data_IF_386698241626
#
_entry.id   IF_386698241626
#
_cell.length_a   1.000
_cell.length_b   1.000
_cell.length_c   1.000
_cell.angle_alpha   90.00
_cell.angle_beta   90.00
_cell.angle_gamma   90.00
#
_symmetry.space_group_name_H-M   'P 1'
#
loop_
_entity.id
_entity.type
_entity.pdbx_description
1 polymer ?
#
# COMPACT_ATOMS: atom_id res chain seq x y z
N UNK A 1 -20.06 -17.23 -1.70
CA UNK A 1 -20.42 -15.46 -1.82
C UNK A 1 -19.28 -15.02 -0.45
N UNK A 2 -18.25 -14.85 -0.97
CA UNK A 2 -17.26 -14.59 0.51
C UNK A 2 -16.21 -13.63 -0.12
N UNK A 3 -16.37 -12.66 -1.41
CA UNK A 3 -15.01 -11.34 -1.85
C UNK A 3 -15.54 -10.61 -1.20
N UNK A 4 -16.62 -10.04 -1.07
CA UNK A 4 -16.83 -8.65 -0.56
C UNK A 4 -16.49 -8.67 1.07
N UNK A 5 -16.13 -9.56 1.48
CA UNK A 5 -16.14 -9.58 3.05
C UNK A 5 -14.71 -9.52 3.20
N UNK A 6 -14.04 -10.28 2.45
CA UNK A 6 -12.19 -10.48 2.18
C UNK A 6 -11.38 -9.22 1.93
N UNK A 7 -12.72 -8.59 1.02
CA UNK A 7 -11.82 -7.26 0.38
C UNK A 7 -11.66 -6.16 1.30
N UNK A 8 -13.04 -6.14 2.18
CA UNK A 8 -13.05 -5.15 3.10
C UNK A 8 -12.11 -5.26 4.09
N UNK A 9 -11.54 -6.81 4.88
CA UNK A 9 -10.97 -7.33 6.17
C UNK A 9 -9.16 -7.03 4.82
N UNK A 10 -8.88 -7.17 3.85
CA UNK A 10 -8.06 -6.78 3.42
C UNK A 10 -7.68 -5.08 3.21
N UNK A 11 -8.36 -4.24 2.80
CA UNK A 11 -8.55 -3.07 3.14
C UNK A 11 -8.16 -2.44 4.62
N UNK A 12 -9.06 -2.78 5.79
CA UNK A 12 -8.63 -3.00 7.17
C UNK A 12 -7.73 -3.21 7.54
N UNK A 13 -7.22 -4.09 6.85
CA UNK A 13 -5.69 -4.70 7.71
C UNK A 13 -4.33 -3.91 7.14
N UNK A 14 -4.24 -3.40 5.70
CA UNK A 14 -3.82 -2.29 5.00
C UNK A 14 -3.77 -1.03 5.66
N UNK A 15 -5.11 -0.43 6.25
CA UNK A 15 -5.48 0.84 6.94
C UNK A 15 -4.49 0.47 8.31
N UNK A 16 -4.87 -0.74 9.01
CA UNK A 16 -4.14 -0.71 10.29
C UNK A 16 -2.55 -0.46 10.37
N UNK A 17 -1.94 -1.33 9.44
CA UNK A 17 -0.65 -1.71 9.16
C UNK A 17 0.03 -0.23 9.08
N UNK A 18 -1.07 0.60 7.57
CA UNK A 18 -0.12 1.50 7.36
C UNK A 18 -0.73 3.10 8.83
N UNK A 19 -1.92 2.87 9.48
CA UNK A 19 -2.13 3.30 10.51
C UNK A 19 -0.83 3.20 11.91
N UNK A 20 -0.40 2.37 11.90
CA UNK A 20 1.07 2.29 12.77
C UNK A 20 1.92 3.14 12.23
N UNK A 21 1.41 4.50 12.50
CA UNK A 21 2.50 5.92 12.07
C UNK A 21 2.90 6.00 13.89
N UNK A 22 2.76 5.27 14.59
CA UNK A 22 3.38 5.37 15.97
C UNK A 22 4.91 4.89 16.04
N UNK A 23 4.82 3.65 15.29
CA UNK A 23 6.82 3.00 15.93
C UNK A 23 7.70 4.05 15.04
N UNK A 24 7.91 4.68 15.97
CA UNK A 24 9.30 5.63 15.61
C UNK A 24 10.22 4.92 15.97
N UNK A 25 10.33 3.52 16.24
CA UNK A 25 11.34 2.33 15.84
C UNK A 25 11.76 2.14 14.83
N UNK A 26 13.15 1.80 14.07
CA UNK A 26 13.21 1.11 13.11
C UNK A 26 13.52 -0.18 13.47
N UNK A 27 12.79 -1.06 12.53
CA UNK A 27 12.63 -2.36 12.22
C UNK A 27 12.80 -2.77 11.12
N UNK A 28 13.03 -3.97 10.49
CA UNK A 28 12.88 -4.88 9.49
C UNK A 28 11.90 -4.88 8.39
N UNK A 29 11.47 -4.29 7.59
CA UNK A 29 10.11 -4.19 6.83
C UNK A 29 10.33 -4.83 5.57
N UNK A 30 9.55 -5.43 5.33
CA UNK A 30 8.84 -5.77 3.49
C UNK A 30 8.29 -4.41 3.11
N UNK A 31 9.77 -4.31 1.76
CA UNK A 31 9.08 -3.04 1.29
C UNK A 31 8.25 -3.10 0.23
N UNK A 32 8.08 -4.46 -0.48
CA UNK A 32 6.85 -4.65 -1.18
C UNK A 32 6.07 -4.80 -0.45
N UNK A 33 5.23 -5.11 0.98
CA UNK A 33 4.04 -5.34 1.47
C UNK A 33 4.23 -3.58 1.42
N UNK A 34 4.60 -2.88 2.03
CA UNK A 34 4.43 -1.17 1.99
C UNK A 34 3.98 -0.61 0.42
N UNK A 35 4.52 -1.20 -0.31
CA UNK A 35 3.94 -0.79 -1.70
C UNK A 35 2.92 -1.49 -1.73
N UNK A 36 2.22 -2.46 -1.98
CA UNK A 36 1.44 -3.11 -2.03
C UNK A 36 0.20 -2.73 -0.94
N UNK A 37 0.38 -2.38 0.10
CA UNK A 37 -0.85 -1.93 0.84
C UNK A 37 -1.35 -0.66 0.68
N UNK A 38 -0.23 -0.34 -0.26
CA UNK A 38 -0.28 1.38 -0.80
C UNK A 38 -1.37 1.37 -1.57
N UNK A 39 -0.99 0.13 -2.86
CA UNK A 39 -1.82 0.45 -4.38
C UNK A 39 -3.11 -0.40 -3.72
N UNK A 40 -3.33 -1.01 -2.94
CA UNK A 40 -4.77 -1.86 -2.43
C UNK A 40 -5.81 -0.40 -1.52
N UNK A 41 -5.01 0.32 -0.86
CA UNK A 41 -5.47 1.88 -0.36
C UNK A 41 -5.88 2.57 -1.80
N UNK A 42 -5.15 2.98 -2.41
CA UNK A 42 -4.94 3.65 -3.52
C UNK A 42 -5.69 3.07 -4.80
N UNK A 43 -6.46 1.56 -4.10
CA UNK A 43 -7.21 1.07 -5.31
C UNK A 43 -8.18 1.81 -5.76
N UNK A 44 -9.39 2.56 -5.33
CA UNK A 44 -10.24 3.51 -5.67
C UNK A 44 -10.08 4.46 -7.06
N UNK A 45 -8.82 4.77 -7.02
CA UNK A 45 -7.96 5.90 -8.09
C UNK A 45 -7.59 5.12 -9.48
N UNK A 46 -7.12 3.98 -9.19
CA UNK A 46 -6.31 3.05 -10.16
C UNK A 46 -7.60 2.53 -11.06
N UNK A 47 -9.09 2.20 -10.42
CA UNK A 47 -9.86 1.54 -10.82
C UNK A 47 -10.95 2.66 -11.77
N UNK A 48 -11.01 2.19 -13.21
CA UNK A 48 -11.84 3.18 -13.74
C UNK A 48 -13.12 3.88 -12.78
N UNK A 49 -13.36 4.92 -13.13
CA UNK A 49 -14.30 5.54 -12.54
C UNK A 49 -15.12 6.68 -13.18
N UNK A 50 -16.24 6.57 -13.70
CA UNK A 50 -16.96 7.47 -14.44
C UNK A 50 -16.66 8.06 -15.95
N UNK A 51 -15.91 9.25 -16.02
CA UNK A 51 -14.71 9.56 -17.29
C UNK A 51 -13.63 9.39 -16.79
N UNK A 52 -12.76 8.87 -15.90
CA UNK A 52 -11.30 8.27 -15.71
C UNK A 52 -11.25 7.19 -16.18
N UNK A 53 -10.20 6.52 -17.02
CA UNK A 53 -9.77 6.07 -17.52
C UNK A 53 -9.48 4.74 -16.63
N UNK A 54 -8.79 3.54 -16.80
CA UNK A 54 -8.56 2.66 -15.53
C UNK A 54 -6.96 3.09 -16.07
N UNK A 55 -6.31 2.83 -14.19
CA UNK A 55 -4.98 2.97 -14.95
C UNK A 55 -4.51 1.83 -14.32
N UNK A 56 -3.14 1.26 -15.12
CA UNK A 56 -2.55 0.15 -15.46
C UNK A 56 -1.51 0.29 -14.36
N UNK A 57 -1.30 -0.73 -13.54
CA UNK A 57 0.21 -0.81 -12.70
C UNK A 57 0.88 -2.16 -12.87
N UNK A 58 2.25 -1.65 -13.18
CA UNK A 58 3.02 -2.96 -13.61
C UNK A 58 3.65 -2.80 -12.37
N UNK A 59 3.91 -4.28 -11.65
CA UNK A 59 4.74 -4.41 -10.79
C UNK A 59 5.68 -5.20 -10.83
N UNK A 60 7.29 -4.84 -11.06
CA UNK A 60 8.54 -5.28 -11.44
C UNK A 60 9.30 -5.30 -10.39
N UNK A 61 9.07 -5.94 -9.37
CA UNK A 61 9.97 -6.21 -8.47
C UNK A 61 11.15 -7.10 -8.18
N UNK A 62 12.34 -6.56 -7.75
CA UNK A 62 13.32 -7.40 -7.76
C UNK A 62 13.47 -8.64 -6.48
N UNK A 63 14.20 -9.19 -6.05
CA UNK A 63 14.36 -10.13 -4.71
C UNK A 63 15.00 -8.70 -3.61
N UNK A 64 14.35 -8.38 -2.98
CA UNK A 64 14.87 -7.31 -1.60
C UNK A 64 14.86 -7.99 -0.38
N UNK A 65 16.04 -8.00 0.60
CA UNK A 65 16.29 -8.54 1.92
C UNK A 65 14.99 -7.50 2.78
N UNK A 66 14.63 -7.98 3.64
CA UNK A 66 14.15 -7.11 4.99
C UNK A 66 14.89 -5.70 4.88
N UNK A 67 14.55 -4.21 4.70
CA UNK A 67 14.89 -2.89 5.59
C UNK A 67 14.74 -2.86 6.36
N UNK A 68 16.19 -2.60 7.25
CA UNK A 68 15.75 -1.51 8.44
C UNK A 68 15.40 0.45 8.28
N UNK A 69 14.19 0.24 8.50
CA UNK A 69 13.38 1.51 8.72
C UNK A 69 12.57 2.18 9.43
N UNK A 70 12.32 3.12 9.42
CA UNK A 70 11.17 3.73 9.95
C UNK A 70 9.71 3.25 8.99
N UNK A 71 8.70 2.42 9.51
CA UNK A 71 7.78 2.30 8.73
C UNK A 71 6.62 3.18 8.51
N UNK A 72 6.16 3.81 9.68
CA UNK A 72 4.87 4.75 8.93
C UNK A 72 5.44 6.22 8.26
N UNK A 73 6.94 6.85 8.51
CA UNK A 73 7.55 7.71 7.48
C UNK A 73 7.86 6.97 6.05
N UNK A 74 8.02 5.89 6.13
CA UNK A 74 8.00 5.23 4.45
C UNK A 74 7.04 4.69 4.03
N UNK A 75 5.87 4.48 4.79
CA UNK A 75 4.74 3.88 4.15
C UNK A 75 3.96 5.63 3.96
N UNK A 76 4.28 7.16 4.39
CA UNK A 76 3.68 7.76 3.72
C UNK A 76 4.39 8.43 2.83
N UNK A 77 5.55 7.91 2.61
CA UNK A 77 6.75 8.40 1.57
C UNK A 77 5.57 7.69 0.23
N UNK A 78 5.59 6.26 0.22
CA UNK A 78 5.03 6.01 -0.46
C UNK A 78 3.58 6.42 -0.85
N UNK A 79 2.69 6.77 -0.38
CA UNK A 79 1.35 7.12 -0.21
C UNK A 79 1.52 8.40 -1.30
N UNK A 80 2.33 9.63 -1.14
CA UNK A 80 2.76 10.67 -1.64
C UNK A 80 3.23 10.47 -2.45
N UNK A 81 3.97 9.41 -3.29
CA UNK A 81 4.44 9.51 -4.56
C UNK A 81 3.75 8.93 -5.50
N UNK A 82 2.80 7.09 -4.86
CA UNK A 82 1.74 6.61 -5.56
C UNK A 82 0.49 8.06 -5.65
N UNK A 83 -0.09 8.58 -4.72
CA UNK A 83 -1.60 9.51 -4.92
C UNK A 83 -1.05 10.34 -5.91
N UNK A 84 0.36 10.80 -6.25
CA UNK A 84 0.49 11.94 -7.39
C UNK A 84 1.40 11.87 -8.65
N UNK A 85 1.51 10.51 -8.92
CA UNK A 85 1.82 9.80 -10.28
C UNK A 85 0.42 9.88 -10.87
#
# INVERSE_FOLDING_TARGET
MQRGSDRIRAIVLSLQNFSRVNEDEMKPVDLHEGIDNTLLILQHRLQAKGQQPEIQVLKEYGELPLVECYPGQLNQAFMNILSNA
#
